data_IF_026042807380
#
_entry.id   IF_026042807380
#
_cell.length_a   1.000
_cell.length_b   1.000
_cell.length_c   1.000
_cell.angle_alpha   90.00
_cell.angle_beta   90.00
_cell.angle_gamma   90.00
#
_symmetry.space_group_name_H-M   'P 1'
#
loop_
_entity.id
_entity.type
_entity.pdbx_description
1 polymer ?
#
# COMPACT_ATOMS: atom_id res chain seq x y z
N UNK A 1 10.95 27.29 10.98
CA UNK A 1 12.21 26.77 10.61
C UNK A 1 11.89 26.13 9.54
N UNK A 2 13.24 25.86 8.54
CA UNK A 2 13.04 25.24 7.43
C UNK A 2 12.94 23.74 7.52
N UNK A 3 12.10 22.78 6.84
CA UNK A 3 12.25 21.44 6.87
C UNK A 3 12.67 20.43 5.76
N UNK A 4 13.13 19.73 5.60
CA UNK A 4 13.87 18.66 4.16
C UNK A 4 12.53 17.67 4.41
N UNK A 5 11.79 17.54 2.94
CA UNK A 5 11.10 16.71 2.68
C UNK A 5 11.09 15.43 1.35
N UNK A 6 10.78 14.68 1.25
CA UNK A 6 10.53 14.03 -0.05
C UNK A 6 10.05 14.60 -1.19
N UNK A 7 10.76 15.16 -2.08
CA UNK A 7 9.82 16.26 -3.03
C UNK A 7 9.32 14.52 -4.34
N UNK A 8 10.49 13.98 -4.24
CA UNK A 8 10.36 13.17 -6.02
C UNK A 8 10.88 11.77 -5.06
N UNK A 9 10.20 10.43 -5.67
CA UNK A 9 11.15 9.24 -5.91
C UNK A 9 10.58 8.43 -6.63
N UNK A 10 11.27 8.06 -7.65
CA UNK A 10 11.38 6.86 -8.53
C UNK A 10 11.78 5.42 -7.70
N UNK A 11 11.09 4.50 -7.60
CA UNK A 11 11.01 3.06 -6.98
C UNK A 11 11.14 2.08 -7.71
N UNK A 12 11.47 1.28 -7.52
CA UNK A 12 11.95 -0.08 -8.45
C UNK A 12 12.40 -0.27 -9.91
N UNK A 13 13.49 1.17 -9.97
CA UNK A 13 13.92 1.28 -11.36
C UNK A 13 14.93 0.15 -11.59
N UNK A 14 15.23 -0.78 -12.72
CA UNK A 14 16.24 -1.20 -13.26
C UNK A 14 17.36 -0.50 -13.90
N UNK A 15 18.34 -1.07 -13.49
CA UNK A 15 19.39 -0.07 -14.48
C UNK A 15 19.69 -0.98 -15.95
N UNK A 16 19.65 -0.28 -17.09
CA UNK A 16 19.24 -0.71 -18.24
C UNK A 16 20.56 -0.60 -18.82
N UNK A 17 21.41 -0.01 -18.18
CA UNK A 17 22.78 0.17 -19.53
C UNK A 17 24.02 0.92 -17.92
N UNK A 18 24.87 0.89 -18.28
CA UNK A 18 25.91 1.31 -17.91
C UNK A 18 27.03 2.50 -18.79
N UNK A 19 26.83 3.54 -19.01
CA UNK A 19 27.69 4.39 -19.70
C UNK A 19 29.50 4.62 -19.50
N UNK A 20 29.78 5.34 -20.50
CA UNK A 20 30.86 5.58 -20.59
C UNK A 20 31.02 7.07 -20.75
N UNK A 21 31.91 7.87 -19.70
CA UNK A 21 32.35 9.18 -20.30
C UNK A 21 32.44 9.70 -19.36
N UNK A 22 32.57 11.46 -19.19
CA UNK A 22 32.93 12.54 -18.08
C UNK A 22 31.16 12.57 -17.06
N UNK A 23 30.45 12.29 -17.62
CA UNK A 23 28.90 12.39 -17.28
C UNK A 23 28.92 11.74 -15.22
N UNK A 24 28.51 12.27 -14.46
CA UNK A 24 28.52 11.93 -13.31
C UNK A 24 26.73 11.87 -12.73
N UNK A 25 26.14 11.00 -13.80
CA UNK A 25 24.59 11.37 -14.01
C UNK A 25 23.78 10.05 -14.24
N UNK A 26 22.26 10.06 -13.88
CA UNK A 26 21.36 8.88 -14.44
C UNK A 26 20.77 9.41 -15.00
N UNK A 27 20.70 9.29 -16.31
CA UNK A 27 19.51 8.96 -17.77
C UNK A 27 18.53 8.72 -17.46
N UNK A 28 17.07 8.91 -17.36
CA UNK A 28 15.92 8.38 -16.80
C UNK A 28 15.04 8.88 -17.96
N UNK A 29 14.17 7.33 -18.70
CA UNK A 29 13.38 8.31 -19.37
C UNK A 29 12.16 8.99 -18.96
N UNK A 30 12.03 10.01 -20.05
CA UNK A 30 11.52 11.99 -19.68
C UNK A 30 10.15 11.64 -19.33
N UNK A 31 9.29 10.24 -19.62
CA UNK A 31 7.71 10.30 -19.48
C UNK A 31 8.19 9.47 -18.20
N UNK A 32 9.13 9.41 -16.54
CA UNK A 32 9.38 8.86 -15.70
C UNK A 32 9.88 10.21 -15.21
N UNK A 33 10.73 10.70 -15.53
CA UNK A 33 11.07 11.98 -14.88
C UNK A 33 10.20 12.97 -14.49
N UNK A 34 9.23 12.70 -15.54
CA UNK A 34 8.03 13.93 -15.81
C UNK A 34 6.80 13.42 -14.73
N UNK A 35 6.58 12.01 -14.58
CA UNK A 35 5.66 11.60 -13.71
C UNK A 35 6.57 11.89 -12.33
N UNK A 36 7.71 11.54 -12.00
CA UNK A 36 8.28 12.10 -10.47
C UNK A 36 8.17 14.05 -9.97
N UNK A 37 7.91 14.59 -11.44
CA UNK A 37 8.20 15.59 -11.31
C UNK A 37 10.04 15.95 -10.70
N UNK A 38 10.55 15.54 -11.08
CA UNK A 38 12.39 15.52 -11.14
C UNK A 38 12.85 16.17 -12.60
N UNK A 39 13.38 17.09 -11.90
CA UNK A 39 14.25 18.03 -13.12
C UNK A 39 15.36 18.10 -12.98
N UNK A 40 16.11 18.28 -14.63
CA UNK A 40 17.93 18.49 -14.90
C UNK A 40 18.54 19.24 -13.38
N UNK A 41 19.36 18.69 -13.00
CA UNK A 41 19.93 19.79 -11.63
C UNK A 41 19.56 19.53 -10.58
N UNK A 42 18.35 18.71 -10.56
CA UNK A 42 18.20 18.59 -9.09
C UNK A 42 18.79 17.55 -8.22
N UNK A 43 19.50 18.11 -7.18
CA UNK A 43 20.24 16.83 -6.42
C UNK A 43 19.47 15.92 -5.85
N UNK A 44 20.00 14.71 -6.89
CA UNK A 44 19.09 13.43 -6.69
C UNK A 44 19.95 12.28 -5.73
N UNK A 45 19.87 11.39 -4.99
CA UNK A 45 20.17 10.27 -4.27
C UNK A 45 19.62 9.08 -4.60
N UNK A 46 20.70 8.55 -5.15
CA UNK A 46 20.57 7.02 -5.86
C UNK A 46 20.84 6.18 -4.71
N UNK A 47 20.11 5.48 -4.26
CA UNK A 47 20.48 4.22 -3.54
C UNK A 47 20.15 3.09 -4.20
N UNK A 48 21.68 2.29 -4.07
CA UNK A 48 21.22 0.73 -5.01
C UNK A 48 20.99 -0.05 -3.78
N UNK A 49 19.33 -0.60 -3.86
CA UNK A 49 18.64 -1.51 -3.13
C UNK A 49 19.52 -2.67 -2.40
N UNK A 50 20.17 -3.58 -3.04
CA UNK A 50 20.78 -4.78 -2.85
C UNK A 50 21.70 -4.52 -1.90
N UNK A 51 22.82 -3.67 -2.28
CA UNK A 51 24.11 -3.02 -1.82
C UNK A 51 24.02 -2.40 -0.67
N UNK A 52 22.91 -1.42 -0.60
CA UNK A 52 22.77 -0.57 0.64
C UNK A 52 23.59 0.45 0.63
N UNK A 53 24.29 0.71 -0.77
CA UNK A 53 24.55 2.00 -0.97
C UNK A 53 23.92 3.34 -1.53
N UNK A 54 24.20 4.41 -0.70
CA UNK A 54 23.57 5.81 -1.35
C UNK A 54 24.74 6.64 -2.15
N UNK A 55 24.78 7.12 -3.03
CA UNK A 55 25.13 8.41 -3.43
C UNK A 55 24.30 9.73 -3.98
N UNK A 56 24.90 11.13 -3.76
CA UNK A 56 24.31 11.97 -4.41
C UNK A 56 24.77 11.91 -5.97
N UNK A 57 23.67 12.26 -7.01
CA UNK A 57 24.14 12.62 -8.42
C UNK A 57 22.49 13.68 -8.73
N UNK A 58 22.44 13.60 -9.95
CA UNK A 58 21.97 14.68 -10.56
C UNK A 58 21.17 13.61 -12.03
N UNK A 59 19.92 13.58 -12.31
CA UNK A 59 18.96 13.23 -13.01
C UNK A 59 19.51 13.80 -14.89
N UNK A 60 19.51 13.40 -15.94
CA UNK A 60 19.29 13.58 -17.44
C UNK A 60 18.33 12.63 -18.48
N UNK A 61 17.53 13.92 -18.86
CA UNK A 61 16.58 12.94 -19.47
C UNK A 61 16.75 12.09 -20.75
N UNK A 62 16.95 11.02 -20.89
CA UNK A 62 16.63 10.37 -21.82
C UNK A 62 15.23 9.92 -22.43
N UNK A 63 15.00 9.51 -24.12
CA UNK A 63 14.06 9.43 -25.11
C UNK A 63 12.63 9.23 -24.03
N UNK A 64 11.35 10.21 -24.16
CA UNK A 64 10.37 9.43 -23.96
C UNK A 64 10.15 7.99 -24.24
N UNK A 65 9.62 7.42 -23.56
CA UNK A 65 8.56 5.58 -23.85
C UNK A 65 9.72 4.84 -24.15
N UNK A 66 11.17 5.01 -23.36
CA UNK A 66 12.61 4.20 -23.64
C UNK A 66 12.37 2.75 -22.81
N UNK A 67 12.18 3.51 -21.40
CA UNK A 67 12.46 2.73 -20.33
C UNK A 67 14.38 2.91 -19.82
N UNK A 68 14.38 4.03 -20.33
CA UNK A 68 16.13 3.76 -19.65
C UNK A 68 15.97 4.09 -18.49
N UNK A 69 17.54 3.71 -17.62
CA UNK A 69 17.84 3.79 -16.54
C UNK A 69 19.37 3.69 -16.84
N UNK A 70 20.08 4.36 -17.52
CA UNK A 70 21.89 4.43 -17.41
C UNK A 70 22.54 5.14 -16.50
N UNK A 71 23.81 4.41 -15.95
CA UNK A 71 24.37 4.81 -14.72
C UNK A 71 25.77 5.41 -15.59
N UNK A 72 26.32 6.38 -14.87
CA UNK A 72 27.39 6.84 -15.62
C UNK A 72 28.13 7.89 -14.28
N UNK A 73 29.82 7.11 -14.49
CA UNK A 73 30.77 7.90 -13.10
C UNK A 73 30.28 7.04 -11.94
N UNK A 74 30.12 7.82 -11.00
CA UNK A 74 30.24 6.90 -10.02
C UNK A 74 28.60 5.62 -9.20
N UNK A 75 27.78 6.11 -10.14
CA UNK A 75 26.66 5.75 -10.01
C UNK A 75 26.76 4.37 -10.73
N UNK A 76 27.47 4.61 -12.25
CA UNK A 76 28.15 3.13 -12.68
C UNK A 76 28.85 2.25 -12.35
N UNK A 77 29.73 2.57 -11.42
CA UNK A 77 30.49 1.80 -10.53
C UNK A 77 29.95 0.93 -9.46
N UNK A 78 28.79 1.30 -8.78
CA UNK A 78 28.53 1.13 -7.89
C UNK A 78 26.80 0.39 -7.73
N UNK A 79 26.63 0.48 -9.35
CA UNK A 79 25.24 -0.22 -9.94
C UNK A 79 25.62 -0.72 -11.58
N UNK A 80 25.54 -1.31 -11.54
CA UNK A 80 25.90 -2.12 -13.01
C UNK A 80 24.57 -2.14 -13.45
N UNK A 81 24.46 -2.83 -14.90
CA UNK A 81 23.27 -3.21 -15.47
C UNK A 81 22.75 -4.16 -14.52
N UNK A 82 21.34 -3.97 -14.80
CA UNK A 82 20.39 -4.98 -13.76
C UNK A 82 20.48 -4.44 -12.15
N UNK A 83 21.09 -3.67 -11.98
CA UNK A 83 20.93 -3.39 -10.71
C UNK A 83 19.51 -2.78 -9.89
N UNK A 84 19.02 -3.07 -8.60
CA UNK A 84 17.94 -2.46 -8.68
C UNK A 84 18.48 -1.16 -7.74
N UNK A 85 17.65 0.02 -8.49
CA UNK A 85 17.98 1.81 -7.83
C UNK A 85 16.69 2.39 -7.43
N UNK A 86 16.80 3.31 -6.37
CA UNK A 86 15.38 4.33 -5.68
C UNK A 86 16.45 5.76 -6.05
N UNK A 87 15.70 6.61 -6.92
CA UNK A 87 15.86 7.91 -6.83
C UNK A 87 15.25 9.00 -5.80
N UNK A 88 15.28 9.50 -4.98
CA UNK A 88 14.69 10.36 -4.38
C UNK A 88 15.77 11.82 -4.53
N UNK A 89 14.62 12.58 -4.50
CA UNK A 89 14.91 14.26 -4.20
C UNK A 89 14.47 15.06 -3.09
N UNK A 90 14.69 16.01 -2.80
CA UNK A 90 14.36 17.05 -1.07
C UNK A 90 13.89 18.26 -1.31
N UNK A 91 12.59 18.58 -0.97
CA UNK A 91 12.37 19.51 -1.04
C UNK A 91 12.92 20.44 0.48
N UNK A 92 13.41 21.90 0.22
CA UNK A 92 13.44 22.52 1.74
C UNK A 92 12.44 23.71 1.87
N UNK A 93 11.37 23.41 2.79
CA UNK A 93 10.14 23.86 2.68
C UNK A 93 10.02 24.67 3.98
N UNK A 94 9.17 25.89 4.43
CA UNK A 94 9.10 26.16 5.13
C UNK A 94 7.66 25.31 6.41
N UNK A 95 7.55 25.68 7.34
CA UNK A 95 6.08 25.13 8.24
C UNK A 95 4.93 24.78 7.27
N UNK A 96 4.53 26.38 6.53
CA UNK A 96 3.23 26.49 6.03
C UNK A 96 3.08 24.77 4.98
N UNK A 97 4.09 25.30 3.87
CA UNK A 97 4.67 24.90 3.00
C UNK A 97 4.19 23.16 2.87
N UNK A 98 5.58 22.71 4.41
CA UNK A 98 5.58 21.50 4.51
C UNK A 98 4.65 20.29 5.51
N UNK A 99 3.04 21.37 5.94
CA UNK A 99 2.36 20.60 6.31
C UNK A 99 1.25 19.90 5.04
N UNK A 100 1.22 20.95 3.84
CA UNK A 100 0.59 20.66 2.44
C UNK A 100 1.39 19.47 1.48
N UNK A 101 2.51 20.08 1.61
CA UNK A 101 3.55 19.05 0.96
C UNK A 101 2.89 17.68 0.62
N UNK A 102 2.62 17.41 -0.62
CA UNK A 102 2.75 16.69 -1.24
C UNK A 102 3.98 15.43 -2.34
N UNK A 103 4.51 14.39 -1.55
CA UNK A 103 5.52 13.93 -2.73
C UNK A 103 5.02 13.11 -4.10
N UNK A 104 5.99 13.47 -4.56
CA UNK A 104 5.56 12.50 -6.15
C UNK A 104 6.41 11.34 -6.25
N UNK A 105 5.64 10.31 -6.22
CA UNK A 105 6.05 9.41 -5.97
C UNK A 105 5.35 8.07 -7.04
N UNK A 106 6.68 7.94 -7.67
CA UNK A 106 6.44 6.71 -9.73
C UNK A 106 7.23 5.66 -9.03
N UNK A 107 5.88 3.97 -8.98
CA UNK A 107 6.86 2.84 -9.40
C UNK A 107 7.00 2.41 -10.25
N UNK A 108 8.02 1.93 -10.66
CA UNK A 108 8.25 0.82 -11.90
C UNK A 108 8.27 -0.51 -12.34
N UNK A 109 7.62 -0.87 -12.97
CA UNK A 109 7.60 -2.64 -13.63
C UNK A 109 8.89 -2.76 -13.88
N UNK A 110 9.32 -4.49 -13.85
CA UNK A 110 10.62 -4.59 -13.95
C UNK A 110 11.01 -3.78 -15.56
N UNK A 111 10.13 -3.49 -16.37
CA UNK A 111 10.74 -3.00 -17.46
C UNK A 111 10.43 -1.41 -17.64
N UNK A 112 10.98 -0.93 -16.61
CA UNK A 112 10.90 0.58 -16.23
C UNK A 112 9.77 1.36 -16.50
N UNK A 113 8.67 0.51 -16.81
CA UNK A 113 7.35 1.24 -17.28
C UNK A 113 6.74 1.82 -15.79
N UNK A 114 6.21 2.91 -16.10
CA UNK A 114 5.44 3.66 -15.01
C UNK A 114 4.01 2.90 -13.93
N UNK A 115 4.24 2.14 -13.41
CA UNK A 115 3.05 1.16 -13.13
C UNK A 115 2.21 1.71 -11.94
N UNK A 116 1.58 1.97 -12.48
CA UNK A 116 0.22 2.94 -11.64
C UNK A 116 1.36 4.67 -11.86
N UNK A 117 1.23 5.70 -12.35
CA UNK A 117 1.56 6.95 -12.25
C UNK A 117 0.35 7.26 -11.54
N UNK A 118 1.02 7.52 -9.72
CA UNK A 118 0.29 8.38 -9.19
C UNK A 118 0.38 9.75 -9.76
N UNK A 119 -0.90 10.13 -10.36
CA UNK A 119 -0.78 11.49 -11.03
C UNK A 119 -0.74 12.73 -9.58
N UNK A 120 -0.87 13.59 -9.83
CA UNK A 120 -1.18 14.36 -8.62
C UNK A 120 -2.85 13.75 -7.64
N UNK A 121 -1.97 12.80 -6.45
CA UNK A 121 -3.50 12.87 -6.06
C UNK A 121 -3.82 14.23 -5.60
N UNK A 122 -5.90 14.17 -6.37
CA UNK A 122 -5.97 15.37 -6.76
C UNK A 122 -6.37 16.28 -5.23
N UNK A 123 -6.14 17.59 -5.32
CA UNK A 123 -6.48 18.10 -4.18
C UNK A 123 -7.42 17.24 -3.11
N UNK A 124 -7.19 16.75 -2.07
CA UNK A 124 -8.31 16.41 -1.57
C UNK A 124 -9.24 17.42 -1.09
N UNK A 125 -10.24 17.27 -2.12
CA UNK A 125 -11.68 17.94 -1.54
C UNK A 125 -12.15 18.02 -0.32
N UNK A 126 -11.49 18.48 0.71
CA UNK A 126 -12.19 18.46 2.07
C UNK A 126 -13.27 17.46 2.24
N UNK A 127 -12.52 16.47 2.78
CA UNK A 127 -13.13 15.40 3.66
C UNK A 127 -12.17 15.27 5.35
N UNK A 128 -11.81 16.72 5.25
CA UNK A 128 -11.29 16.42 6.70
C UNK A 128 -11.86 15.94 7.62
N UNK A 129 -11.81 14.54 8.42
CA UNK A 129 -12.14 14.29 9.26
C UNK A 129 -12.78 12.78 9.23
N UNK A 130 -13.06 12.27 8.16
CA UNK A 130 -13.85 10.78 8.09
C UNK A 130 -12.62 10.05 7.68
N UNK A 131 -12.12 9.02 9.20
CA UNK A 131 -11.29 8.14 9.12
C UNK A 131 -12.41 6.90 8.76
N UNK A 132 -12.27 6.09 7.43
CA UNK A 132 -13.18 4.89 7.24
C UNK A 132 -12.63 4.21 8.46
N UNK A 133 -12.50 4.24 9.41
CA UNK A 133 -12.19 3.22 10.64
C UNK A 133 -13.55 3.00 11.44
N UNK A 134 -14.10 2.54 11.34
CA UNK A 134 -15.81 2.29 12.06
C UNK A 134 -15.37 2.46 14.03
N UNK A 135 -16.64 2.27 14.43
CA UNK A 135 -16.60 1.70 15.89
C UNK A 135 -16.78 0.89 15.90
N UNK A 136 -16.37 -0.54 16.45
CA UNK A 136 -16.57 -1.65 16.82
C UNK A 136 -17.60 -1.84 17.88
N UNK A 137 -18.54 -2.57 17.88
CA UNK A 137 -19.21 -2.98 19.21
C UNK A 137 -18.28 -4.36 20.32
N UNK A 138 -18.28 -3.86 21.82
CA UNK A 138 -17.94 -4.23 22.68
C UNK A 138 -18.21 -6.20 21.85
N UNK A 139 -17.01 -6.81 22.23
CA UNK A 139 -15.40 -7.13 23.06
C UNK A 139 -14.27 -6.57 22.19
N UNK A 140 -15.16 -5.83 21.10
CA UNK A 140 -13.73 -5.35 19.77
C UNK A 140 -13.84 -4.04 19.76
N UNK A 141 -12.31 -3.63 19.87
CA UNK A 141 -11.69 -2.21 19.41
C UNK A 141 -10.88 -2.41 18.41
N UNK A 142 -10.87 -1.25 17.27
CA UNK A 142 -9.99 -0.62 16.44
C UNK A 142 -8.69 0.40 16.87
N UNK A 143 -7.53 0.68 16.53
CA UNK A 143 -6.86 1.32 16.84
C UNK A 143 -5.95 1.34 15.27
N UNK A 144 -6.03 2.96 15.17
CA UNK A 144 -5.22 2.96 13.45
C UNK A 144 -3.40 2.64 13.78
N UNK A 145 -2.68 1.99 13.04
CA UNK A 145 -1.32 1.80 13.82
C UNK A 145 -0.85 3.00 13.18
N UNK A 146 0.24 3.02 14.66
CA UNK A 146 1.39 4.54 14.24
C UNK A 146 2.37 4.23 13.33
N UNK A 147 2.75 5.46 12.41
CA UNK A 147 3.91 4.94 11.67
C UNK A 147 5.38 5.42 12.75
N UNK A 148 5.42 4.33 13.49
CA UNK A 148 6.58 4.27 14.92
C UNK A 148 7.11 3.06 14.69
N UNK A 149 8.58 2.81 15.16
CA UNK A 149 9.01 1.59 15.63
C UNK A 149 8.21 0.24 16.14
N UNK A 150 7.48 0.74 17.52
CA UNK A 150 6.76 0.04 17.87
C UNK A 150 5.99 -0.92 17.59
N UNK A 151 4.73 0.00 16.57
CA UNK A 151 3.90 -0.71 15.67
C UNK A 151 4.11 -1.91 14.96
N UNK A 152 5.31 -1.26 14.16
CA UNK A 152 6.09 -1.78 12.87
C UNK A 152 6.95 -2.71 13.64
N UNK A 153 7.41 -3.09 13.96
CA UNK A 153 7.82 -4.01 14.88
C UNK A 153 6.74 -5.52 15.36
N UNK A 154 5.56 -5.01 15.88
CA UNK A 154 4.43 -5.77 16.27
C UNK A 154 4.07 -6.49 15.63
N UNK A 155 3.58 -5.65 13.70
CA UNK A 155 2.98 -5.91 12.47
C UNK A 155 4.37 -7.09 12.06
N UNK A 156 5.46 -6.30 11.65
CA UNK A 156 6.42 -7.21 11.17
C UNK A 156 6.85 -9.01 12.08
N UNK A 157 6.45 -8.65 13.10
CA UNK A 157 6.45 -9.94 14.15
C UNK A 157 5.54 -11.02 13.77
N UNK A 158 4.19 -10.51 13.55
CA UNK A 158 2.75 -11.37 13.08
C UNK A 158 2.85 -11.39 11.61
N UNK A 159 3.18 -10.71 11.36
CA UNK A 159 3.64 -11.24 9.41
C UNK A 159 4.64 -12.10 9.11
N UNK A 160 5.57 -12.17 10.11
CA UNK A 160 6.15 -13.28 9.60
C UNK A 160 6.16 -14.46 10.29
N UNK A 161 4.68 -14.53 11.04
CA UNK A 161 4.57 -15.82 12.02
C UNK A 161 3.94 -16.82 10.71
N UNK A 162 4.16 -17.80 10.62
CA UNK A 162 4.30 -18.96 9.71
C UNK A 162 2.49 -19.03 9.02
N UNK A 163 1.90 -19.01 10.33
CA UNK A 163 0.60 -18.80 9.74
C UNK A 163 -0.36 -17.73 9.13
N UNK A 164 0.57 -16.77 9.35
CA UNK A 164 0.00 -15.81 8.51
C UNK A 164 0.98 -15.48 6.83
N UNK A 165 2.30 -15.49 7.31
CA UNK A 165 3.06 -15.28 6.13
C UNK A 165 2.70 -16.14 4.87
N UNK A 166 2.56 -17.32 4.55
CA UNK A 166 1.91 -18.15 3.65
C UNK A 166 0.90 -17.09 2.68
N UNK A 167 -0.24 -16.84 3.54
CA UNK A 167 -1.49 -15.93 2.96
C UNK A 167 -1.14 -14.45 2.56
N UNK A 168 -0.92 -13.44 3.72
CA UNK A 168 -0.59 -12.36 3.58
C UNK A 168 1.03 -12.09 2.32
N UNK A 169 2.14 -12.59 2.08
CA UNK A 169 3.33 -12.48 1.16
C UNK A 169 3.93 -11.39 1.51
N UNK A 170 3.80 -10.77 2.98
CA UNK A 170 4.34 -9.13 3.49
C UNK A 170 5.08 -10.04 4.73
N UNK A 171 5.71 -10.80 4.76
CA UNK A 171 6.69 -11.33 6.06
C UNK A 171 8.41 -10.24 5.55
N UNK A 172 7.81 -9.05 5.91
CA UNK A 172 9.08 -8.03 5.51
C UNK A 172 9.46 -7.54 6.93
N UNK A 173 10.52 -6.90 7.43
CA UNK A 173 11.66 -6.82 8.24
C UNK A 173 10.47 -5.35 8.89
N UNK A 174 10.82 -5.22 10.35
CA UNK A 174 10.01 -3.80 10.61
C UNK A 174 10.42 -2.03 10.16
N UNK A 175 11.41 -2.22 9.50
CA UNK A 175 11.64 -0.96 9.12
C UNK A 175 10.92 -0.80 7.55
N UNK A 176 10.64 -1.74 6.90
CA UNK A 176 9.69 -1.86 5.87
C UNK A 176 8.45 -1.29 6.35
N UNK A 177 8.22 -2.24 6.95
CA UNK A 177 6.39 -1.97 7.84
C UNK A 177 6.88 -0.53 8.06
N UNK A 178 7.65 0.16 8.88
CA UNK A 178 7.22 1.11 9.17
C UNK A 178 7.48 2.17 8.22
N UNK A 179 8.21 1.96 6.79
CA UNK A 179 7.81 2.85 5.64
C UNK A 179 6.56 2.86 4.61
N UNK A 180 5.88 1.63 4.92
CA UNK A 180 4.63 1.19 4.78
C UNK A 180 3.41 2.09 5.80
N UNK A 181 3.64 2.10 6.95
CA UNK A 181 2.96 2.35 7.54
C UNK A 181 2.72 4.13 7.61
N UNK A 182 3.98 4.91 7.50
CA UNK A 182 4.60 6.24 6.89
C UNK A 182 3.57 6.42 5.62
N UNK A 183 3.79 5.86 4.59
CA UNK A 183 3.79 5.82 3.04
C UNK A 183 1.58 5.57 2.96
N UNK A 184 1.15 4.86 4.00
CA UNK A 184 -0.15 4.50 4.14
C UNK A 184 -0.96 5.75 4.74
N UNK A 185 -0.40 6.04 5.78
CA UNK A 185 -0.88 7.42 6.69
C UNK A 185 -0.77 8.65 5.45
N UNK A 186 0.12 8.88 4.46
CA UNK A 186 0.43 9.74 4.00
C UNK A 186 -0.59 9.46 2.77
N UNK A 187 -0.81 9.09 2.25
CA UNK A 187 -1.76 8.78 0.83
C UNK A 187 -3.07 8.82 1.98
N UNK A 188 -3.92 8.55 2.77
CA UNK A 188 -4.76 8.47 3.14
C UNK A 188 -5.88 7.71 2.41
N UNK A 189 -5.45 6.33 1.84
CA UNK A 189 -5.84 5.51 1.14
C UNK A 189 -6.53 4.18 1.98
N UNK A 190 -5.48 3.57 2.79
CA UNK A 190 -5.42 3.05 3.71
C UNK A 190 -5.28 2.59 4.89
N UNK A 191 -5.83 2.07 6.09
CA UNK A 191 -5.90 2.47 6.95
C UNK A 191 -5.51 0.88 8.11
N UNK A 192 -4.40 0.80 8.42
CA UNK A 192 -3.91 -0.31 9.02
C UNK A 192 -3.98 -0.54 10.81
N UNK A 193 -4.75 -1.23 10.85
CA UNK A 193 -5.37 -1.29 12.36
C UNK A 193 -5.12 -2.14 13.10
N UNK A 194 -4.90 -2.02 14.30
CA UNK A 194 -4.47 -2.98 15.41
C UNK A 194 -6.18 -3.45 15.89
N UNK A 195 -6.40 -4.86 16.00
CA UNK A 195 -7.67 -5.35 16.61
C UNK A 195 -7.19 -5.94 18.19
N UNK A 196 -8.22 -5.53 18.74
CA UNK A 196 -8.45 -5.80 20.62
C UNK A 196 -10.04 -6.17 20.56
N UNK A 197 -9.42 -7.46 21.50
CA UNK A 197 -10.46 -7.94 21.77
C UNK A 197 -10.75 -8.14 23.20
N UNK A 198 -11.79 -7.63 24.04
CA UNK A 198 -11.59 -7.33 25.65
C UNK A 198 -9.99 -7.13 26.14
N UNK A 199 -9.53 -5.30 25.52
CA UNK A 199 -8.54 -4.80 25.77
C UNK A 199 -7.21 -6.08 25.42
N UNK A 200 -7.13 -7.46 24.77
CA UNK A 200 -5.68 -7.69 24.40
C UNK A 200 -6.29 -7.83 23.16
N UNK A 201 -4.56 -7.04 22.39
CA UNK A 201 -3.88 -7.64 20.61
C UNK A 201 -4.07 -8.65 20.44
N UNK A 202 -5.30 -8.86 19.26
CA UNK A 202 -5.38 -10.31 19.15
C UNK A 202 -5.23 -10.14 17.39
N UNK A 203 -5.15 -9.24 16.85
CA UNK A 203 -5.02 -9.34 15.36
C UNK A 203 -4.89 -8.04 14.64
N UNK A 204 -4.73 -7.67 13.27
CA UNK A 204 -5.03 -6.81 12.40
C UNK A 204 -5.50 -6.82 11.59
N UNK A 205 -5.76 -5.43 10.96
CA UNK A 205 -7.01 -5.30 9.68
C UNK A 205 -6.38 -4.25 8.56
N UNK A 206 -6.37 -4.66 7.47
CA UNK A 206 -6.44 -3.18 6.75
C UNK A 206 -7.83 -2.56 6.49
N UNK A 207 -8.09 -1.71 6.34
CA UNK A 207 -9.38 -0.95 5.91
C UNK A 207 -9.02 -0.01 4.62
N UNK A 208 -9.37 -0.42 3.59
CA UNK A 208 -8.83 0.90 1.79
C UNK A 208 -10.19 1.38 1.30
N UNK A 209 -9.82 1.92 0.42
CA UNK A 209 -10.88 2.73 -0.31
C UNK A 209 -10.31 1.62 -1.72
N UNK A 210 -11.60 0.68 -2.39
CA UNK A 210 -11.14 -0.58 -3.23
C UNK A 210 -10.79 0.78 -4.48
N UNK A 211 -11.45 1.90 -4.60
CA UNK A 211 -11.23 2.42 -6.38
C UNK A 211 -10.27 2.63 -5.99
N UNK A 212 -9.07 3.08 -5.08
CA UNK A 212 -8.11 3.75 -5.12
C UNK A 212 -6.65 2.51 -4.39
N UNK A 213 -7.51 1.38 -4.59
CA UNK A 213 -6.18 0.26 -4.64
C UNK A 213 -6.05 -0.59 -5.70
N UNK A 214 -4.44 -0.70 -6.41
CA UNK A 214 -3.81 -1.47 -7.37
C UNK A 214 -4.64 -2.72 -8.21
N UNK A 215 -5.96 -3.16 -7.37
CA UNK A 215 -6.30 -4.42 -8.16
C UNK A 215 -8.07 -3.33 -8.54
N UNK A 216 -7.87 -2.18 -8.46
CA UNK A 216 -9.33 -1.90 -8.66
C UNK A 216 -9.73 -1.99 -10.02
N UNK A 217 -9.03 -1.77 -10.92
CA UNK A 217 -9.24 -2.46 -12.50
C UNK A 217 -9.51 -3.32 -12.72
N UNK A 218 -9.48 -4.44 -11.92
CA UNK A 218 -10.01 -6.28 -12.40
C UNK A 218 -11.34 -6.37 -12.21
N UNK A 219 -11.66 -5.36 -10.89
CA UNK A 219 -13.29 -5.52 -10.23
C UNK A 219 -14.19 -4.59 -10.28
N UNK A 220 -15.55 -4.88 -10.22
CA UNK A 220 -16.57 -4.07 -10.70
C UNK A 220 -16.65 -3.30 -9.56
N UNK A 221 -15.73 -2.04 -9.07
CA UNK A 221 -15.76 -1.32 -7.56
C UNK A 221 -16.13 0.37 -7.89
N UNK A 222 -16.96 0.34 -6.90
CA UNK A 222 -18.13 1.44 -6.73
C UNK A 222 -17.65 2.67 -5.74
N UNK A 223 -17.76 3.76 -6.31
CA UNK A 223 -16.89 4.70 -5.26
C UNK A 223 -16.76 4.91 -4.38
N UNK A 224 -17.41 4.36 -3.27
CA UNK A 224 -17.92 4.00 -1.75
C UNK A 224 -17.57 2.78 -1.03
N UNK A 225 -17.20 2.07 -2.08
CA UNK A 225 -16.79 0.64 -1.66
C UNK A 225 -15.61 0.54 -0.68
N UNK A 226 -15.35 -0.06 0.06
CA UNK A 226 -14.25 -0.68 1.41
C UNK A 226 -13.58 -1.77 1.27
N UNK A 227 -12.67 -1.64 0.74
CA UNK A 227 -11.91 -2.87 1.27
C UNK A 227 -11.38 -3.51 2.83
N UNK A 228 -11.54 -4.53 2.94
CA UNK A 228 -10.90 -5.49 4.56
C UNK A 228 -9.61 -6.87 4.19
N UNK A 229 -8.45 -6.29 4.93
CA UNK A 229 -7.64 -7.92 4.89
C UNK A 229 -7.66 -7.68 6.23
N UNK A 230 -7.14 -9.06 6.78
CA UNK A 230 -7.44 -9.48 8.27
C UNK A 230 -6.45 -10.51 8.88
N UNK A 231 -5.40 -10.48 9.64
CA UNK A 231 -4.97 -11.35 10.42
C UNK A 231 -4.72 -11.52 12.14
N UNK A 232 -4.96 -12.24 12.26
CA UNK A 232 -4.99 -12.86 13.79
C UNK A 232 -4.08 -13.58 13.97
N UNK A 233 -3.51 -12.68 15.34
CA UNK A 233 -2.15 -12.99 15.66
C UNK A 233 -1.69 -14.33 16.08
N UNK A 234 -2.70 -14.81 17.31
CA UNK A 234 -2.47 -15.93 17.44
C UNK A 234 -2.71 -17.30 16.80
N UNK A 235 -2.04 -18.00 16.45
CA UNK A 235 -2.59 -19.39 16.06
C UNK A 235 -3.66 -20.32 16.70
N UNK A 236 -3.65 -20.34 17.95
CA UNK A 236 -4.68 -21.10 19.16
C UNK A 236 -5.81 -20.46 18.92
N UNK A 237 -6.22 -18.82 18.40
CA UNK A 237 -7.08 -18.12 18.20
C UNK A 237 -8.11 -18.93 16.92
N UNK A 238 -7.21 -19.61 16.02
CA UNK A 238 -8.01 -20.26 14.52
C UNK A 238 -8.93 -21.14 15.08
N UNK A 239 -9.60 -21.26 13.91
CA UNK A 239 -10.78 -22.65 14.38
C UNK A 239 -12.09 -22.29 15.24
N UNK A 240 -11.37 -21.26 16.02
CA UNK A 240 -12.83 -21.40 17.01
C UNK A 240 -13.80 -20.05 17.02
N UNK A 241 -14.13 -19.59 15.48
CA UNK A 241 -14.71 -18.82 15.34
C UNK A 241 -14.61 -17.00 15.40
N UNK A 242 -13.35 -16.64 15.96
CA UNK A 242 -13.03 -15.71 16.21
C UNK A 242 -12.88 -14.63 14.78
N UNK A 243 -12.26 -15.44 14.24
CA UNK A 243 -12.31 -14.68 12.96
C UNK A 243 -13.21 -14.55 11.95
N UNK A 244 -14.33 -15.04 11.77
CA UNK A 244 -15.59 -15.12 11.52
C UNK A 244 -16.16 -13.75 11.97
N UNK A 245 -15.92 -13.90 12.97
CA UNK A 245 -16.60 -12.78 14.20
C UNK A 245 -16.77 -11.22 14.65
N UNK A 246 -15.21 -10.68 14.16
CA UNK A 246 -14.56 -10.20 14.05
C UNK A 246 -14.97 -9.69 12.40
N UNK A 247 -14.21 -10.39 11.14
CA UNK A 247 -14.80 -9.84 9.91
C UNK A 247 -16.62 -9.57 9.94
N UNK A 248 -17.37 -10.27 10.69
CA UNK A 248 -19.03 -10.28 11.01
C UNK A 248 -18.82 -8.33 11.65
N UNK A 249 -18.64 -8.20 12.48
CA UNK A 249 -18.37 -6.94 13.32
C UNK A 249 -17.78 -5.70 12.46
N UNK A 250 -16.76 -6.11 12.24
CA UNK A 250 -15.83 -4.63 11.21
C UNK A 250 -16.30 -4.34 10.13
N UNK A 251 -17.07 -5.63 9.54
CA UNK A 251 -18.18 -5.61 7.91
C UNK A 251 -19.31 -4.68 8.20
N UNK A 252 -19.99 -5.12 8.90
CA UNK A 252 -21.46 -4.93 9.43
C UNK A 252 -21.54 -3.00 9.86
N UNK A 253 -20.52 -2.66 10.57
CA UNK A 253 -19.80 -1.37 11.38
C UNK A 253 -19.29 -0.47 10.13
N UNK A 254 -19.04 -0.67 9.12
CA UNK A 254 -18.18 -0.44 8.12
C UNK A 254 -19.40 -0.01 6.84
N UNK A 255 -20.37 -1.01 6.80
CA UNK A 255 -21.89 -0.91 5.84
C UNK A 255 -22.56 -0.05 7.07
N UNK A 256 -23.04 0.21 8.23
CA UNK A 256 -24.12 1.09 8.84
C UNK A 256 -23.39 2.04 9.08
N UNK A 257 -21.97 2.30 9.47
CA UNK A 257 -21.99 3.90 9.32
C UNK A 257 -21.53 4.56 8.33
N UNK A 258 -21.46 3.69 6.72
CA UNK A 258 -21.23 4.01 5.40
C UNK A 258 -22.77 5.21 4.92
N UNK A 259 -22.19 5.60 3.59
CA UNK A 259 -23.74 5.55 2.55
C UNK A 259 -24.15 4.47 2.18
N UNK A 260 -25.42 4.35 2.29
CA UNK A 260 -26.20 3.98 1.78
C UNK A 260 -25.76 3.53 0.05
N UNK A 261 -25.87 1.67 -0.14
CA UNK A 261 -25.22 1.26 -1.52
C UNK A 261 -23.53 1.16 -0.94
N UNK A 262 -23.35 1.73 -0.23
CA UNK A 262 -21.65 0.70 0.15
C UNK A 262 -21.95 -0.49 0.11
N UNK A 263 -20.29 -1.30 -0.82
CA UNK A 263 -20.26 -2.68 -0.40
C UNK A 263 -18.97 -2.87 0.48
N UNK A 264 -18.46 -4.13 1.01
CA UNK A 264 -17.47 -4.44 1.65
C UNK A 264 -16.71 -5.09 0.84
N UNK A 265 -15.55 -5.55 0.41
CA UNK A 265 -14.91 -6.39 -0.58
C UNK A 265 -13.85 -6.70 0.31
N UNK A 266 -13.57 -8.49 -0.48
CA UNK A 266 -12.69 -9.14 0.44
C UNK A 266 -11.99 -9.51 -0.65
N UNK A 267 -10.79 -9.74 -1.11
CA UNK A 267 -9.69 -10.49 -2.17
C UNK A 267 -8.84 -11.34 -1.47
N UNK A 268 -9.44 -12.84 -0.98
CA UNK A 268 -8.68 -13.87 -0.46
C UNK A 268 -8.13 -14.55 -1.44
N UNK A 269 -7.08 -15.36 -1.54
CA UNK A 269 -6.64 -16.34 -2.69
C UNK A 269 -7.53 -17.69 -2.70
N UNK A 270 -8.04 -17.49 -3.92
CA UNK A 270 -9.22 -18.95 -4.76
C UNK A 270 -8.85 -20.09 -4.02
N UNK A 271 -7.44 -20.38 -3.21
CA UNK A 271 -7.26 -21.76 -2.99
C UNK A 271 -7.44 -21.59 -1.37
N UNK A 272 -6.94 -20.32 -0.96
CA UNK A 272 -8.02 -20.54 0.88
C UNK A 272 -8.94 -21.10 1.12
N UNK A 273 -9.22 -21.96 1.38
CA UNK A 273 -10.50 -22.37 1.96
C UNK A 273 -10.95 -21.86 3.05
N UNK A 274 -9.91 -21.68 4.48
CA UNK A 274 -9.94 -21.80 5.58
C UNK A 274 -10.56 -19.61 5.75
N UNK A 275 -9.96 -19.34 4.62
CA UNK A 275 -9.91 -17.71 4.97
C UNK A 275 -11.67 -17.60 3.82
N UNK A 276 -11.80 -18.16 2.65
CA UNK A 276 -13.10 -18.04 2.01
C UNK A 276 -14.33 -18.58 2.94
N UNK A 277 -14.11 -19.45 4.08
CA UNK A 277 -15.59 -20.27 4.78
C UNK A 277 -15.27 -19.26 5.68
N UNK A 278 -14.77 -18.24 6.14
CA UNK A 278 -14.35 -17.68 7.28
C UNK A 278 -15.44 -15.88 6.84
N UNK A 279 -15.07 -15.99 5.73
CA UNK A 279 -15.94 -14.50 4.93
C UNK A 279 -17.28 -14.96 5.10
N UNK A 280 -17.65 -16.00 4.24
CA UNK A 280 -18.85 -16.65 4.16
C UNK A 280 -19.62 -16.38 5.47
N UNK A 281 -19.44 -17.20 6.37
CA UNK A 281 -19.40 -17.07 7.50
C UNK A 281 -20.17 -15.72 8.35
N UNK A 282 -19.08 -14.65 7.99
CA UNK A 282 -18.97 -13.36 8.16
C UNK A 282 -20.63 -12.61 7.59
N UNK A 283 -21.11 -13.42 6.39
CA UNK A 283 -22.09 -13.14 5.46
C UNK A 283 -21.49 -12.06 4.18
N UNK A 284 -20.35 -12.72 3.85
CA UNK A 284 -19.98 -12.24 2.24
C UNK A 284 -20.57 -13.26 1.55
N UNK A 285 -20.61 -13.16 -0.01
CA UNK A 285 -21.17 -13.74 -0.28
C UNK A 285 -19.84 -13.96 -2.06
N UNK A 286 -19.70 -15.09 -2.57
CA UNK A 286 -18.32 -15.08 -3.14
C UNK A 286 -18.90 -14.54 -4.58
N UNK A 287 -18.56 -13.39 -5.16
CA UNK A 287 -19.53 -12.97 -6.27
C UNK A 287 -18.85 -13.24 -7.96
N UNK A 288 -16.92 -13.63 -7.82
CA UNK A 288 -16.24 -14.20 -8.88
C UNK A 288 -15.29 -14.48 -8.71
N UNK A 289 -14.13 -15.13 -9.19
CA UNK A 289 -13.10 -15.45 -9.67
C UNK A 289 -12.31 -14.46 -10.31
N UNK A 290 -11.29 -13.77 -9.72
CA UNK A 290 -10.76 -12.59 -10.81
C UNK A 290 -8.88 -13.06 -10.55
N UNK A 291 -8.39 -12.94 -11.61
CA UNK A 291 -7.30 -13.30 -12.21
C UNK A 291 -6.40 -11.44 -11.80
N UNK A 292 -5.67 -11.48 -10.91
CA UNK A 292 -5.07 -10.50 -10.54
C UNK A 292 -3.63 -10.82 -10.44
N UNK A 293 -2.32 -9.89 -10.60
CA UNK A 293 -1.21 -10.39 -11.26
C UNK A 293 -1.19 -10.90 -9.13
N UNK A 294 -0.10 -11.95 -9.58
CA UNK A 294 0.37 -12.87 -8.55
C UNK A 294 -0.37 -14.46 -8.26
N UNK A 295 -2.00 -13.52 -8.37
CA UNK A 295 -2.78 -14.90 -7.81
C UNK A 295 -4.25 -14.17 -8.29
N UNK A 296 -5.17 -15.94 -8.22
CA UNK A 296 -6.24 -15.84 -8.80
C UNK A 296 -6.88 -15.47 -7.04
N UNK A 297 -8.23 -14.46 -7.79
CA UNK A 297 -8.53 -14.05 -5.53
C UNK A 297 -9.82 -14.77 -5.82
N UNK A 298 -11.14 -15.20 -5.25
CA UNK A 298 -12.13 -15.35 -5.17
C UNK A 298 -12.87 -13.46 -5.06
N UNK A 299 -13.54 -13.47 -5.16
CA UNK A 299 -13.89 -11.77 -4.43
C UNK A 299 -15.20 -11.84 -3.98
N UNK A 300 -15.08 -11.61 -2.49
CA UNK A 300 -15.96 -11.89 -1.75
C UNK A 300 -16.39 -10.51 -1.38
N UNK A 301 -17.57 -10.64 -1.31
CA UNK A 301 -18.66 -8.82 -0.96
C UNK A 301 -19.97 -9.35 -0.89
N UNK A 302 -19.69 -8.41 0.62
CA UNK A 302 -20.83 -8.14 1.58
C UNK A 302 -21.41 -6.42 1.22
N UNK A 303 -22.43 -6.71 1.24
CA UNK A 303 -23.86 -5.44 0.81
C UNK A 303 -25.09 -5.32 1.93
N UNK A 304 -25.45 -4.10 2.48
CA UNK A 304 -26.48 -3.67 2.97
C UNK A 304 -27.65 -4.93 2.95
N UNK A 305 -28.26 -5.74 4.02
CA UNK A 305 -29.31 -6.45 3.73
C UNK A 305 -30.59 -5.68 3.40
N UNK A 306 -31.01 -6.39 2.10
CA UNK A 306 -32.21 -5.99 1.41
C UNK A 306 -33.22 -6.16 2.28
N UNK A 307 -34.34 -5.26 2.75
CA UNK A 307 -35.20 -5.69 3.57
C UNK A 307 -36.35 -6.53 3.11
N UNK A 308 -35.59 -7.38 1.95
CA UNK A 308 -36.37 -8.30 1.55
C UNK A 308 -36.67 -10.12 1.90
N UNK A 309 -34.85 -9.94 2.82
CA UNK A 309 -34.16 -11.07 3.00
C UNK A 309 -34.90 -11.72 4.13
N UNK A 310 -35.65 -13.07 3.84
CA UNK A 310 -36.46 -13.90 4.60
C UNK A 310 -35.71 -14.69 5.81
N UNK A 311 -34.82 -14.51 6.30
CA UNK A 311 -34.33 -14.61 7.55
C UNK A 311 -34.39 -13.59 8.68
N UNK A 312 -34.58 -12.72 8.18
CA UNK A 312 -35.25 -11.59 8.74
C UNK A 312 -36.27 -11.35 9.79
N UNK A 313 -36.80 -12.58 10.48
CA UNK A 313 -38.04 -12.36 11.34
C UNK A 313 -36.77 -13.54 12.40
#
# INVERSE_FOLDING_TARGET
MLRSRVHSLIHRATVTATGEGPLDAVLVDADVLAAADLQVGDRTTLTVVDAGIQLETYVLPAPPDSGTVQTFGAAAAVAPQGSRIVLTSHALLDEEQAAVHTPHMVFLTPDNRVHGAGGPVPPQQDRAGSTLVPRLPEPWALRVAEADPVDALTISQWMNAPHIAHAWGRAWPAGVWLQELARQRALGVSWPCFVSHRGALVGYIEIYRVVEDPYAGYIDAGPEDVGVHIALANPEERGRGRGPALLRAVSDALLDEGPRGRRVLAEPNATNAPALRAFEKAGFTRRAYVPIPQKTTALMVKEHRSPSDPAAR
#
